data_IF_985788066829
#
_entry.id   IF_985788066829
#
_cell.length_a   1.000
_cell.length_b   1.000
_cell.length_c   1.000
_cell.angle_alpha   90.00
_cell.angle_beta   90.00
_cell.angle_gamma   90.00
#
_symmetry.space_group_name_H-M   'P 1'
#
loop_
_entity.id
_entity.type
_entity.pdbx_description
1 polymer ?
#
# COMPACT_ATOMS: atom_id res chain seq x y z
N UNK A 1 21.57 6.96 5.02
CA UNK A 1 21.41 6.47 3.91
C UNK A 1 20.39 5.63 4.06
N UNK A 2 19.28 6.02 3.22
CA UNK A 2 17.94 5.07 3.45
C UNK A 2 18.14 3.96 2.02
N UNK A 3 18.72 3.17 1.89
CA UNK A 3 19.07 2.69 0.68
C UNK A 3 17.73 1.72 0.06
N UNK A 4 16.79 1.47 1.35
CA UNK A 4 15.53 0.93 0.89
C UNK A 4 14.93 1.31 0.21
N UNK A 5 14.95 2.93 0.46
CA UNK A 5 13.67 4.11 -0.27
C UNK A 5 14.02 4.83 -1.54
N UNK A 6 15.44 4.74 -1.51
CA UNK A 6 15.74 5.31 -2.80
C UNK A 6 16.93 4.99 -3.72
N UNK A 7 17.87 3.83 -3.89
CA UNK A 7 17.78 3.28 -4.68
C UNK A 7 16.81 2.17 -5.11
N UNK A 8 16.74 2.13 -6.47
CA UNK A 8 15.59 1.24 -6.93
C UNK A 8 16.53 -0.30 -6.96
N UNK A 9 16.29 -0.95 -5.65
CA UNK A 9 16.21 -2.14 -5.27
C UNK A 9 16.01 -2.28 -6.78
N UNK A 10 17.59 -2.71 -7.71
CA UNK A 10 17.29 -2.53 -9.01
C UNK A 10 15.79 -4.02 -9.38
N UNK A 11 14.68 -3.80 -9.89
CA UNK A 11 13.73 -4.27 -9.66
C UNK A 11 12.84 -3.78 -10.60
N UNK A 12 12.26 -4.62 -11.51
CA UNK A 12 11.15 -4.31 -12.49
C UNK A 12 10.00 -4.67 -12.11
N UNK A 13 10.03 -4.26 -10.59
CA UNK A 13 8.61 -5.08 -9.67
C UNK A 13 8.25 -6.39 -9.21
N UNK A 14 9.89 -7.17 -10.14
CA UNK A 14 9.41 -8.24 -9.63
C UNK A 14 11.25 -9.27 -9.05
N UNK A 15 12.01 -8.82 -10.03
CA UNK A 15 13.19 -9.31 -9.61
C UNK A 15 14.29 -8.52 -8.83
N UNK A 16 14.69 -8.66 -7.41
CA UNK A 16 15.67 -7.91 -7.08
C UNK A 16 16.97 -8.10 -7.47
N UNK A 17 17.63 -6.80 -8.00
CA UNK A 17 19.08 -6.78 -8.27
C UNK A 17 19.60 -5.78 -7.16
N UNK A 18 21.12 -6.73 -6.22
CA UNK A 18 21.80 -6.06 -5.29
C UNK A 18 22.79 -5.34 -6.16
N UNK A 19 23.60 -4.52 -5.87
CA UNK A 19 25.23 -4.16 -6.79
C UNK A 19 25.78 -4.80 -5.37
N UNK A 20 26.54 -6.35 -5.81
CA UNK A 20 27.60 -6.79 -4.86
C UNK A 20 28.95 -6.57 -5.95
N UNK A 21 29.84 -6.12 -5.35
CA UNK A 21 31.51 -5.83 -5.56
C UNK A 21 31.49 -5.36 -7.34
N UNK A 22 30.75 -4.56 -7.91
CA UNK A 22 30.96 -3.92 -9.06
C UNK A 22 30.08 -4.72 -10.35
N UNK A 23 29.59 -5.79 -9.58
CA UNK A 23 28.27 -6.56 -10.93
C UNK A 23 26.94 -6.50 -10.46
N UNK A 24 26.08 -6.38 -10.95
CA UNK A 24 24.49 -6.42 -10.82
C UNK A 24 24.24 -8.07 -10.60
N UNK A 25 23.75 -8.00 -9.54
CA UNK A 25 23.65 -9.11 -9.55
C UNK A 25 22.17 -10.02 -9.02
N UNK A 26 21.36 -10.60 -9.67
CA UNK A 26 20.08 -11.10 -10.11
C UNK A 26 20.01 -11.92 -9.02
N UNK A 27 19.30 -11.93 -7.61
CA UNK A 27 18.97 -12.19 -6.26
C UNK A 27 18.05 -13.27 -6.91
N UNK A 28 17.60 -13.61 -7.54
CA UNK A 28 16.54 -14.63 -7.68
C UNK A 28 17.03 -15.51 -8.55
N UNK A 29 17.84 -15.73 -9.12
CA UNK A 29 18.24 -17.19 -10.21
C UNK A 29 19.39 -17.95 -10.00
N UNK A 30 20.08 -17.80 -9.19
CA UNK A 30 21.43 -18.33 -8.99
C UNK A 30 22.20 -18.58 -7.85
N UNK A 31 21.53 -18.67 -6.55
CA UNK A 31 21.99 -19.51 -5.63
C UNK A 31 22.60 -18.19 -4.51
N UNK A 32 22.67 -16.87 -4.72
CA UNK A 32 22.71 -16.08 -3.41
C UNK A 32 21.36 -15.22 -2.83
N UNK A 33 20.99 -15.35 -1.68
CA UNK A 33 20.16 -14.84 -1.14
C UNK A 33 18.75 -14.55 -2.14
N UNK A 34 18.18 -15.50 -2.48
CA UNK A 34 16.28 -15.43 -2.73
C UNK A 34 15.94 -14.79 -1.74
N UNK A 35 15.05 -13.72 -2.74
CA UNK A 35 14.31 -13.15 -1.70
C UNK A 35 13.07 -13.86 -1.95
N UNK A 36 11.92 -14.15 -1.09
CA UNK A 36 10.98 -14.59 -1.12
C UNK A 36 9.47 -13.83 -2.14
N UNK A 37 8.90 -15.09 -2.49
CA UNK A 37 7.92 -14.53 -3.35
C UNK A 37 7.08 -13.81 -2.93
N UNK A 38 6.86 -13.80 -0.98
CA UNK A 38 6.36 -13.22 -0.59
C UNK A 38 6.94 -11.35 -0.54
N UNK A 39 8.01 -10.72 -0.84
CA UNK A 39 8.60 -9.83 -1.02
C UNK A 39 7.69 -9.10 -2.44
N UNK A 40 7.68 -10.13 -3.24
CA UNK A 40 6.95 -9.27 -4.84
C UNK A 40 5.88 -8.47 -4.50
N UNK A 41 4.96 -9.45 -3.99
CA UNK A 41 3.75 -9.28 -3.04
C UNK A 41 3.71 -7.80 -2.83
N UNK A 42 4.57 -7.32 -1.71
CA UNK A 42 4.65 -6.03 -1.06
C UNK A 42 5.27 -5.20 -2.13
N UNK A 43 6.45 -5.59 -2.88
CA UNK A 43 6.93 -4.30 -3.56
C UNK A 43 5.91 -3.95 -5.12
N UNK A 44 4.76 -5.08 -5.58
CA UNK A 44 3.91 -4.63 -6.34
C UNK A 44 2.51 -3.61 -5.77
N UNK A 45 2.80 -3.57 -4.15
CA UNK A 45 2.05 -2.56 -3.52
C UNK A 45 2.43 -0.83 -3.80
N UNK A 46 3.62 -0.73 -4.30
CA UNK A 46 4.23 0.55 -4.34
C UNK A 46 4.31 1.54 -5.80
N UNK A 47 3.55 2.63 -5.32
CA UNK A 47 3.57 3.56 -6.67
C UNK A 47 4.80 4.25 -6.56
N UNK A 48 5.43 4.43 -7.91
CA UNK A 48 6.57 5.34 -8.36
C UNK A 48 6.62 6.41 -8.83
N UNK A 49 7.20 7.83 -8.40
CA UNK A 49 6.99 8.34 -9.22
C UNK A 49 7.99 8.45 -10.42
N UNK A 50 8.03 9.64 -11.25
CA UNK A 50 8.97 10.38 -12.50
C UNK A 50 10.27 10.17 -12.15
N UNK A 51 10.84 10.41 -10.41
CA UNK A 51 12.05 10.47 -10.57
C UNK A 51 12.65 9.17 -9.14
N UNK A 52 12.00 7.99 -9.19
CA UNK A 52 12.19 6.68 -8.71
C UNK A 52 11.97 6.99 -7.31
N UNK A 53 11.52 7.92 -6.66
CA UNK A 53 10.75 7.76 -5.65
C UNK A 53 9.83 7.16 -4.73
N UNK A 54 9.18 6.96 -3.79
CA UNK A 54 7.97 5.79 -3.60
C UNK A 54 7.34 7.26 -3.16
N UNK A 55 6.27 7.14 -3.72
CA UNK A 55 5.03 7.91 -4.23
C UNK A 55 3.92 7.81 -3.48
N UNK A 56 3.26 6.49 -3.04
CA UNK A 56 2.47 6.01 -2.84
C UNK A 56 2.55 4.20 -2.34
N UNK A 57 1.67 4.34 -1.22
CA UNK A 57 2.10 2.53 -0.67
C UNK A 57 0.02 2.39 -0.51
N UNK A 58 -0.15 1.13 -0.84
CA UNK A 58 -1.36 0.67 -0.72
C UNK A 58 -1.45 -0.82 0.03
N UNK A 59 -1.77 -0.55 1.06
CA UNK A 59 -1.74 -1.39 2.31
C UNK A 59 -3.13 -2.53 1.85
N UNK A 60 -2.20 -3.83 2.29
CA UNK A 60 -2.70 -4.91 2.64
C UNK A 60 -4.13 -5.01 3.87
N UNK A 61 -5.46 -4.96 3.15
CA UNK A 61 -6.45 -4.43 4.22
C UNK A 61 -7.12 -6.07 4.28
N UNK A 62 -6.22 -7.25 4.05
CA UNK A 62 -7.08 -8.42 4.41
C UNK A 62 -5.50 -9.42 4.14
N UNK A 63 -6.00 -10.39 5.25
CA UNK A 63 -4.49 -11.40 4.89
C UNK A 63 -3.94 -12.46 4.38
N UNK A 64 -4.66 -12.59 3.13
CA UNK A 64 -4.61 -13.86 2.96
C UNK A 64 -4.48 -13.53 0.73
N UNK A 65 -4.33 -12.40 0.10
CA UNK A 65 -4.77 -12.67 -1.43
C UNK A 65 -3.87 -11.60 -1.74
N UNK A 66 -3.26 -11.94 -2.74
CA UNK A 66 -2.02 -11.24 -4.17
C UNK A 66 -2.96 -10.08 -4.77
N UNK A 67 -4.45 -10.38 -4.55
CA UNK A 67 -4.98 -9.51 -5.61
C UNK A 67 -5.94 -8.57 -4.93
N UNK A 68 -5.40 -8.06 -3.52
CA UNK A 68 -6.63 -7.02 -2.72
C UNK A 68 -6.75 -5.97 -3.73
N UNK A 69 -7.79 -5.09 -3.44
CA UNK A 69 -8.37 -3.71 -4.08
C UNK A 69 -7.60 -3.00 -3.53
N UNK A 70 -7.10 -1.97 -4.40
CA UNK A 70 -5.93 -0.54 -4.25
C UNK A 70 -6.74 0.50 -3.47
N UNK A 71 -7.34 0.21 -2.81
CA UNK A 71 -8.85 0.81 -2.26
C UNK A 71 -8.38 2.61 -1.16
N UNK A 72 -7.14 1.42 -0.75
CA UNK A 72 -6.73 2.36 0.66
C UNK A 72 -5.44 3.09 0.21
N UNK A 73 -5.29 4.09 0.28
CA UNK A 73 -3.57 4.53 0.04
C UNK A 73 -2.92 5.26 0.95
N UNK A 74 -1.37 5.27 1.21
CA UNK A 74 -0.49 6.38 2.13
C UNK A 74 -0.45 7.20 1.04
N UNK A 75 -0.49 7.94 0.77
CA UNK A 75 0.63 9.07 0.17
C UNK A 75 0.78 10.58 1.04
N UNK A 76 2.28 10.60 1.15
CA UNK A 76 2.88 11.77 1.97
C UNK A 76 2.51 12.63 1.90
N UNK A 77 2.20 13.13 0.47
CA UNK A 77 1.56 14.51 -0.17
C UNK A 77 0.03 14.79 0.37
N UNK A 78 -0.75 13.95 0.63
CA UNK A 78 -2.44 13.90 1.05
C UNK A 78 -2.60 13.84 2.36
N UNK A 79 -2.93 14.23 3.01
CA UNK A 79 -3.44 14.06 4.28
C UNK A 79 -2.31 13.81 5.39
N UNK A 80 -1.01 14.36 4.99
CA UNK A 80 -0.18 13.92 6.09
C UNK A 80 0.58 12.94 5.86
N UNK A 81 -0.04 12.25 4.83
CA UNK A 81 0.66 10.33 4.54
C UNK A 81 -0.41 9.67 5.57
N UNK A 82 -1.79 10.30 6.83
CA UNK A 82 -2.48 9.23 6.51
C UNK A 82 -3.21 8.19 5.50
N UNK A 83 -3.72 7.01 6.10
CA UNK A 83 -4.27 5.89 5.00
C UNK A 83 -5.86 6.94 4.44
N UNK A 84 -5.75 7.14 3.48
CA UNK A 84 -6.93 7.87 2.79
C UNK A 84 -7.45 6.50 1.59
N UNK A 85 -9.02 6.85 1.16
CA UNK A 85 -9.54 6.46 -0.08
C UNK A 85 -9.11 7.04 -0.99
N UNK A 86 -8.57 6.06 -2.03
CA UNK A 86 -7.61 6.49 -3.47
C UNK A 86 -9.05 6.91 -4.13
N UNK A 87 -8.26 8.22 -4.80
CA UNK A 87 -8.75 9.39 -5.28
C UNK A 87 -10.00 10.21 -4.46
N UNK A 88 -9.95 10.12 -3.75
CA UNK A 88 -11.38 10.96 -2.52
C UNK A 88 -10.37 11.99 -1.79
N UNK A 89 -8.77 11.72 -1.17
CA UNK A 89 -8.26 12.46 -0.01
C UNK A 89 -9.09 12.15 1.59
N UNK A 90 -10.34 10.83 1.24
CA UNK A 90 -11.04 10.91 2.59
C UNK A 90 -10.23 10.09 3.56
N UNK A 91 -9.93 10.63 4.90
CA UNK A 91 -9.04 9.42 5.87
C UNK A 91 -10.11 8.56 6.47
N UNK A 92 -9.50 7.06 6.24
CA UNK A 92 -10.39 6.02 6.63
C UNK A 92 -10.43 5.79 8.14
N UNK A 93 -9.88 6.91 8.95
CA UNK A 93 -10.19 6.87 10.83
C UNK A 93 -11.41 7.86 10.68
N UNK A 94 -11.84 8.75 9.83
CA UNK A 94 -12.97 9.09 9.75
C UNK A 94 -14.02 8.63 9.43
N UNK A 95 -14.07 7.74 8.32
CA UNK A 95 -15.07 6.41 8.09
C UNK A 95 -15.29 5.32 9.60
N UNK A 96 -14.12 5.15 9.66
CA UNK A 96 -14.01 4.34 10.94
C UNK A 96 -14.64 4.75 12.41
N UNK A 97 -14.73 5.87 12.47
CA UNK A 97 -15.28 6.36 13.62
C UNK A 97 -16.45 6.88 13.39
N UNK A 98 -17.12 7.14 12.64
CA UNK A 98 -18.43 7.76 12.49
C UNK A 98 -19.52 6.28 12.57
N UNK A 99 -18.75 5.42 11.58
CA UNK A 99 -19.13 3.81 11.72
C UNK A 99 -19.45 3.52 13.33
N UNK A 100 -18.40 3.54 14.16
CA UNK A 100 -18.31 3.19 15.21
C UNK A 100 -19.00 3.77 16.26
N UNK A 101 -19.43 5.19 15.71
CA UNK A 101 -20.57 6.05 16.56
C UNK A 101 -21.67 5.72 16.09
N UNK A 102 -22.02 5.24 15.20
CA UNK A 102 -23.45 4.57 14.85
C UNK A 102 -23.84 4.90 13.65
N UNK A 103 -23.35 5.31 12.83
CA UNK A 103 -23.77 5.80 11.16
C UNK A 103 -23.54 4.24 10.05
N UNK A 104 -24.31 4.22 9.43
CA UNK A 104 -24.78 3.01 8.54
C UNK A 104 -23.72 3.34 7.54
N UNK A 105 -23.11 2.26 6.71
CA UNK A 105 -22.41 1.89 5.80
C UNK A 105 -23.07 2.76 4.19
N UNK A 106 -23.98 2.90 4.39
CA UNK A 106 -25.11 3.65 3.44
C UNK A 106 -25.20 4.98 3.44
N UNK A 107 -25.14 5.27 4.75
CA UNK A 107 -25.25 6.92 5.13
C UNK A 107 -23.40 7.71 4.74
N UNK A 108 -22.52 6.46 5.20
CA UNK A 108 -21.55 6.98 4.60
C UNK A 108 -21.03 7.33 3.20
N UNK A 109 -21.13 6.25 2.48
CA UNK A 109 -21.76 6.30 0.93
C UNK A 109 -22.26 7.62 0.49
N UNK A 110 -23.23 7.76 0.90
CA UNK A 110 -24.14 8.99 0.56
C UNK A 110 -23.24 10.04 1.08
N UNK A 111 -23.35 10.41 1.90
CA UNK A 111 -22.37 11.51 2.64
C UNK A 111 -21.36 12.18 2.13
N UNK A 112 -20.07 11.12 1.57
CA UNK A 112 -18.60 11.04 1.06
C UNK A 112 -18.88 10.68 -0.26
N UNK A 113 -20.02 10.74 -1.26
CA UNK A 113 -20.04 10.17 -2.36
C UNK A 113 -18.79 9.20 -3.19
N UNK A 114 -19.23 8.12 -2.08
CA UNK A 114 -17.90 6.91 -2.43
C UNK A 114 -18.46 5.43 -2.41
N UNK A 115 -17.91 4.87 -3.34
CA UNK A 115 -18.70 3.10 -3.68
C UNK A 115 -18.63 2.58 -2.25
N UNK A 116 -19.82 1.71 -1.72
CA UNK A 116 -20.20 0.82 -0.41
C UNK A 116 -18.42 0.05 -0.31
N UNK A 117 -17.88 -0.37 -1.52
CA UNK A 117 -16.42 -1.02 -1.12
C UNK A 117 -15.52 -0.26 -0.57
N UNK A 118 -14.95 0.78 -0.96
CA UNK A 118 -14.29 1.41 -0.70
C UNK A 118 -14.72 1.56 1.08
N UNK A 119 -15.84 1.83 1.63
CA UNK A 119 -16.02 2.78 2.78
C UNK A 119 -16.37 1.02 3.77
N UNK A 120 -16.72 0.38 3.12
CA UNK A 120 -16.11 -1.46 3.85
C UNK A 120 -14.67 -1.51 3.93
N UNK A 121 -13.89 -1.53 3.07
CA UNK A 121 -12.20 -1.56 3.18
C UNK A 121 -11.66 -0.65 4.20
N UNK A 122 -11.93 0.16 4.52
CA UNK A 122 -12.01 1.79 5.00
C UNK A 122 -11.78 1.04 6.47
N UNK A 123 -13.57 0.55 6.76
CA UNK A 123 -13.56 0.32 7.93
C UNK A 123 -12.94 -1.03 8.37
N UNK A 124 -12.72 -1.79 7.83
CA UNK A 124 -11.61 -3.25 7.86
C UNK A 124 -10.04 -2.48 7.85
N UNK A 125 -10.15 -1.93 7.70
CA UNK A 125 -8.21 -1.49 7.56
C UNK A 125 -8.10 -0.72 8.75
N UNK A 126 -9.50 -0.13 9.56
CA UNK A 126 -9.11 0.51 10.57
C UNK A 126 -9.11 -0.61 12.32
N UNK A 127 -10.05 -1.19 11.73
CA UNK A 127 -10.10 -2.21 12.75
C UNK A 127 -8.98 -3.47 13.14
N UNK A 128 -8.47 -3.75 11.59
CA UNK A 128 -7.35 -4.63 11.96
C UNK A 128 -6.14 -3.82 12.61
N UNK A 129 -6.12 -2.38 12.25
CA UNK A 129 -5.13 -1.94 12.83
C UNK A 129 -5.58 -1.97 14.70
N UNK A 130 -6.53 -2.01 15.17
CA UNK A 130 -7.17 -1.81 16.66
C UNK A 130 -7.20 -2.89 16.94
N UNK A 131 -6.54 -3.95 16.48
CA UNK A 131 -6.76 -5.78 16.89
C UNK A 131 -5.11 -6.14 17.53
#
# INVERSE_FOLDING_TARGET
>A
EHPLAYKRLYTDGIDLFIEHLGNVVNAFRNGQLAIPEILQIYLKRIEWDETDNPAKIYPFTRTKESELPRLIVINPTVSFGEPILEGTGIPTSILARRYAAGDSIEELTVDYDCERLKVEEAIRYELALAA
#
